data_IF_942595971682
#
_entry.id   IF_942595971682
#
_cell.length_a   1.000
_cell.length_b   1.000
_cell.length_c   1.000
_cell.angle_alpha   90.00
_cell.angle_beta   90.00
_cell.angle_gamma   90.00
#
_symmetry.space_group_name_H-M   'P 1'
#
loop_
_entity.id
_entity.type
_entity.pdbx_description
1 polymer ?
#
# COMPACT_ATOMS: atom_id res chain seq x y z
N UNK A 1 3.48 -10.67 -19.94
CA UNK A 1 2.40 -9.82 -19.52
C UNK A 1 2.70 -8.42 -18.78
N UNK A 2 3.63 -8.08 -19.18
CA UNK A 2 4.34 -6.33 -17.88
C UNK A 2 4.46 -5.24 -18.51
N UNK A 3 4.40 -5.57 -19.78
CA UNK A 3 3.50 -3.81 -20.51
C UNK A 3 2.62 -3.04 -20.34
N UNK A 4 1.81 -3.84 -20.25
CA UNK A 4 0.14 -3.35 -20.51
C UNK A 4 -0.25 -3.00 -19.22
N UNK A 5 0.39 -3.28 -17.78
CA UNK A 5 -0.01 -2.74 -16.34
C UNK A 5 0.81 -1.81 -16.11
N UNK A 6 1.84 -1.61 -16.85
CA UNK A 6 2.47 -0.05 -16.39
C UNK A 6 1.31 1.12 -17.65
N UNK A 7 1.39 0.71 -18.40
CA UNK A 7 0.13 1.64 -19.59
C UNK A 7 -0.74 1.85 -18.88
N UNK A 8 -1.33 1.04 -17.98
CA UNK A 8 -2.73 0.95 -17.23
C UNK A 8 -2.30 1.99 -16.06
N UNK A 9 -1.62 2.03 -15.32
CA UNK A 9 -0.84 3.43 -14.73
C UNK A 9 -0.97 4.39 -15.46
N UNK A 10 -1.16 4.37 -16.64
CA UNK A 10 -1.55 5.94 -17.35
C UNK A 10 -2.58 6.60 -16.76
N UNK A 11 -1.60 7.61 -17.01
CA UNK A 11 -2.62 9.12 -16.66
C UNK A 11 -4.05 9.14 -15.59
N UNK A 12 -3.61 8.81 -14.49
CA UNK A 12 -4.94 8.37 -13.67
C UNK A 12 -5.75 9.85 -14.32
N UNK A 13 -6.87 10.57 -14.13
CA UNK A 13 -7.88 11.11 -14.78
C UNK A 13 -8.19 12.19 -13.55
N UNK A 14 -7.86 13.12 -13.16
CA UNK A 14 -7.25 14.12 -12.02
C UNK A 14 -8.87 14.61 -12.05
N UNK A 15 -9.94 14.55 -13.36
CA UNK A 15 -11.21 14.86 -13.03
C UNK A 15 -12.41 14.43 -12.51
N UNK A 16 -11.93 12.87 -12.85
CA UNK A 16 -12.55 11.35 -12.43
C UNK A 16 -12.43 11.68 -10.84
N UNK A 17 -11.18 11.32 -10.16
CA UNK A 17 -10.84 11.89 -8.96
C UNK A 17 -11.57 12.88 -8.09
N UNK A 18 -11.49 13.81 -8.58
CA UNK A 18 -11.75 15.14 -7.89
C UNK A 18 -13.54 15.47 -8.29
N UNK A 19 -14.27 14.29 -8.81
CA UNK A 19 -15.68 14.01 -8.74
C UNK A 19 -15.98 13.42 -7.58
N UNK A 20 -15.00 12.42 -7.26
CA UNK A 20 -15.31 11.17 -5.72
C UNK A 20 -14.84 12.01 -4.63
N UNK A 21 -13.94 12.19 -4.57
CA UNK A 21 -12.50 12.61 -3.51
C UNK A 21 -12.85 14.37 -3.42
N UNK A 22 -13.15 15.29 -4.12
CA UNK A 22 -12.91 16.84 -4.05
C UNK A 22 -11.67 16.98 -4.67
N UNK A 23 -11.75 18.04 -4.83
CA UNK A 23 -10.13 18.87 -5.52
C UNK A 23 -9.29 19.10 -4.33
N UNK A 24 -9.83 18.92 -2.85
CA UNK A 24 -8.78 18.70 -2.13
C UNK A 24 -8.49 18.10 -1.44
N UNK A 25 -6.87 17.21 -1.48
CA UNK A 25 -6.49 15.65 -1.27
C UNK A 25 -6.55 16.26 0.56
N UNK A 26 -6.09 15.16 1.27
CA UNK A 26 -6.17 15.06 2.49
C UNK A 26 -4.30 15.25 2.64
N UNK A 27 -3.96 16.28 3.65
CA UNK A 27 -2.12 16.26 3.55
C UNK A 27 -1.64 15.34 4.09
N UNK A 28 -0.90 14.60 3.84
CA UNK A 28 -0.22 13.36 4.38
C UNK A 28 1.38 14.06 5.63
N UNK A 29 1.04 13.56 6.51
CA UNK A 29 2.05 13.51 7.36
C UNK A 29 3.48 12.99 7.12
N UNK A 30 4.82 13.61 8.24
CA UNK A 30 5.82 12.49 7.57
C UNK A 30 5.83 10.45 7.87
N UNK A 31 4.87 10.80 8.88
CA UNK A 31 4.92 9.46 9.47
C UNK A 31 3.95 8.49 9.09
N UNK A 32 2.70 8.86 8.37
CA UNK A 32 2.47 8.17 7.63
C UNK A 32 2.88 7.59 5.61
N UNK A 33 3.96 8.32 5.74
CA UNK A 33 4.93 8.06 4.40
C UNK A 33 5.65 7.00 5.13
N UNK A 34 5.32 5.73 5.60
CA UNK A 34 6.27 4.70 6.00
C UNK A 34 7.76 5.05 5.32
N UNK A 35 9.13 4.84 5.50
CA UNK A 35 10.20 4.39 4.84
C UNK A 35 10.30 3.36 4.51
N UNK A 36 9.63 2.78 4.24
CA UNK A 36 10.29 0.70 4.59
C UNK A 36 9.56 0.28 3.16
N UNK A 37 8.96 0.99 1.80
CA UNK A 37 8.90 0.12 0.98
C UNK A 37 10.01 -0.44 0.60
N UNK A 38 10.96 -0.75 0.82
CA UNK A 38 12.42 -1.37 0.65
C UNK A 38 12.97 -2.53 1.75
N UNK A 39 12.03 -3.16 2.78
CA UNK A 39 12.40 -4.06 3.94
C UNK A 39 11.76 -5.35 3.30
N UNK A 40 12.14 -6.30 2.24
CA UNK A 40 11.66 -7.19 1.83
C UNK A 40 12.26 -8.50 3.40
N UNK A 41 12.19 -8.05 4.55
CA UNK A 41 13.22 -9.54 4.74
C UNK A 41 12.22 -9.45 6.42
N UNK A 42 13.24 -8.55 6.85
CA UNK A 42 12.27 -8.20 8.78
C UNK A 42 10.74 -8.18 9.02
N UNK A 43 10.22 -7.87 8.00
CA UNK A 43 8.22 -7.95 8.16
C UNK A 43 7.68 -9.35 8.20
N UNK A 44 8.22 -10.10 8.01
CA UNK A 44 7.67 -11.42 7.56
C UNK A 44 8.59 -12.36 8.88
N UNK A 45 9.35 -12.06 9.32
CA UNK A 45 10.27 -12.76 10.63
C UNK A 45 9.18 -12.17 11.94
N UNK A 46 9.10 -11.20 11.55
CA UNK A 46 8.67 -10.28 12.93
C UNK A 46 7.08 -10.77 12.82
N UNK A 47 6.60 -10.79 11.86
CA UNK A 47 4.92 -11.44 11.69
C UNK A 47 4.70 -12.99 11.90
N UNK A 48 5.59 -13.97 11.95
CA UNK A 48 5.49 -15.09 12.04
C UNK A 48 6.15 -15.25 13.73
N UNK A 49 6.68 -13.82 14.38
CA UNK A 49 7.29 -14.46 16.26
C UNK A 49 5.29 -13.88 16.91
N UNK A 50 4.14 -12.84 16.14
CA UNK A 50 3.59 -12.63 16.24
C UNK A 50 2.26 -13.31 16.50
N UNK A 51 2.25 -14.49 15.75
CA UNK A 51 1.35 -15.58 15.35
C UNK A 51 1.07 -16.24 16.68
N UNK A 52 -0.23 -16.17 17.88
CA UNK A 52 -0.53 -16.83 18.95
C UNK A 52 -0.41 -18.39 18.78
N UNK A 53 -0.08 -18.84 19.27
CA UNK A 53 0.39 -20.38 19.61
C UNK A 53 -0.49 -21.60 19.51
N UNK A 54 -2.34 -20.97 20.16
CA UNK A 54 -3.03 -21.87 19.26
C UNK A 54 -3.69 -21.63 17.81
N UNK A 55 -3.12 -20.68 17.22
CA UNK A 55 -3.39 -20.51 15.47
C UNK A 55 -2.85 -22.06 14.81
N UNK A 56 -2.57 -22.53 15.21
CA UNK A 56 -2.72 -24.61 14.39
C UNK A 56 -3.02 -25.49 15.27
N UNK A 57 -4.28 -24.90 15.55
CA UNK A 57 -5.39 -25.96 16.05
C UNK A 57 -6.35 -26.20 14.88
N UNK A 58 -6.67 -26.98 14.14
CA UNK A 58 -7.83 -27.31 13.16
C UNK A 58 -7.28 -27.82 11.57
#
# INVERSE_FOLDING_TARGET
MTGEQQQSRARIDRARLARIFGDVLPETTRDERGENDSGGGDSDEWLRRQVPPHHSGG
#
